data_IF_473718414973
#
_entry.id   IF_473718414973
#
_cell.length_a   1.000
_cell.length_b   1.000
_cell.length_c   1.000
_cell.angle_alpha   90.00
_cell.angle_beta   90.00
_cell.angle_gamma   90.00
#
_symmetry.space_group_name_H-M   'P 1'
#
loop_
_entity.id
_entity.type
_entity.pdbx_description
1 polymer ?
#
# COMPACT_ATOMS: atom_id res chain seq x y z
N UNK A 1 9.05 -5.38 2.93
CA UNK A 1 9.72 -5.26 1.40
C UNK A 1 10.12 -3.70 1.17
N UNK A 2 10.68 -3.00 2.17
CA UNK A 2 10.99 -1.48 1.99
C UNK A 2 12.52 -1.67 2.56
N UNK A 3 13.97 -0.89 2.06
CA UNK A 3 14.37 -0.67 2.37
C UNK A 3 15.52 0.46 2.72
N UNK A 4 16.35 1.05 3.09
CA UNK A 4 17.12 2.29 3.33
C UNK A 4 18.21 2.24 2.65
N UNK A 5 18.35 2.76 1.85
CA UNK A 5 19.36 3.04 1.40
C UNK A 5 20.69 3.98 2.30
N UNK A 6 22.10 3.52 1.54
CA UNK A 6 23.20 4.59 2.05
C UNK A 6 22.40 6.24 2.10
N UNK A 7 21.72 7.16 1.39
CA UNK A 7 21.55 7.99 1.15
C UNK A 7 20.08 8.92 1.87
N UNK A 8 19.59 7.53 2.95
CA UNK A 8 18.48 7.52 3.74
C UNK A 8 17.36 7.25 2.87
N UNK A 9 17.43 7.20 1.53
CA UNK A 9 16.23 6.86 0.73
C UNK A 9 15.21 5.58 0.90
N UNK A 10 14.28 5.56 0.89
CA UNK A 10 12.93 4.26 0.97
C UNK A 10 13.73 3.55 -0.60
N UNK A 11 13.61 2.50 -0.66
CA UNK A 11 13.36 1.71 -1.91
C UNK A 11 12.89 0.62 -1.30
N UNK A 12 11.62 0.18 -2.55
CA UNK A 12 11.17 -1.16 -2.64
C UNK A 12 11.77 -2.05 -3.10
N UNK A 13 11.89 -3.45 -2.37
CA UNK A 13 12.77 -4.62 -2.14
C UNK A 13 11.98 -5.90 -2.49
N UNK A 14 12.64 -7.05 -2.70
CA UNK A 14 11.74 -8.07 -2.56
C UNK A 14 10.59 -7.92 -3.99
N UNK A 15 10.80 -8.49 -5.26
CA UNK A 15 9.96 -8.47 -5.81
C UNK A 15 9.68 -10.26 -6.55
N UNK A 16 9.83 -11.56 -5.64
CA UNK A 16 9.99 -12.67 -5.68
C UNK A 16 8.29 -12.96 -5.82
N UNK A 17 7.64 -12.00 -5.62
CA UNK A 17 6.01 -12.18 -5.83
C UNK A 17 5.44 -11.28 -6.59
N UNK A 18 6.43 -10.25 -7.41
CA UNK A 18 5.65 -9.28 -8.31
C UNK A 18 5.19 -10.08 -9.36
N UNK A 19 4.18 -8.96 -10.00
CA UNK A 19 3.49 -9.71 -11.07
C UNK A 19 3.04 -8.36 -12.12
N UNK A 20 3.66 -8.60 -13.67
CA UNK A 20 3.89 -7.69 -14.62
C UNK A 20 2.43 -8.30 -15.32
N UNK A 21 1.68 -6.91 -15.65
CA UNK A 21 0.17 -7.24 -16.38
C UNK A 21 0.57 -6.41 -17.88
N UNK A 22 0.79 -6.74 -18.90
CA UNK A 22 0.84 -6.61 -20.34
C UNK A 22 -0.58 -6.25 -20.78
N UNK A 23 -1.28 -5.30 -21.25
CA UNK A 23 -2.70 -4.93 -22.46
C UNK A 23 -3.39 -6.01 -23.09
N UNK A 24 -2.12 -6.89 -23.20
CA UNK A 24 -2.89 -7.66 -24.10
C UNK A 24 -2.68 -9.57 -24.20
N UNK A 25 -3.48 -10.13 -23.85
CA UNK A 25 -4.05 -11.39 -23.61
C UNK A 25 -2.62 -12.01 -23.77
N UNK A 26 -2.03 -12.88 -22.95
CA UNK A 26 -0.84 -13.53 -23.21
C UNK A 26 -0.96 -14.98 -21.69
N UNK A 27 -1.44 -15.55 -21.97
CA UNK A 27 -1.30 -17.39 -21.21
C UNK A 27 0.00 -17.36 -20.62
N UNK A 28 0.25 -16.75 -20.21
CA UNK A 28 1.63 -16.81 -19.09
C UNK A 28 1.99 -18.01 -18.08
N UNK A 29 2.26 -19.19 -18.01
CA UNK A 29 2.35 -19.84 -16.91
C UNK A 29 1.95 -18.94 -15.74
N UNK A 30 1.61 -19.28 -14.78
CA UNK A 30 1.00 -18.32 -13.49
C UNK A 30 1.32 -19.66 -12.24
N UNK A 31 2.39 -19.87 -11.83
CA UNK A 31 2.30 -20.63 -10.52
C UNK A 31 1.45 -20.31 -9.42
N UNK A 32 0.25 -19.88 -9.74
CA UNK A 32 -0.91 -19.91 -8.79
C UNK A 32 -0.45 -21.09 -7.22
N UNK A 33 1.21 -20.91 -6.45
CA UNK A 33 0.45 -20.76 -5.34
C UNK A 33 -0.33 -20.76 -4.26
N UNK A 34 -0.93 -21.19 -3.64
CA UNK A 34 -2.98 -21.26 -3.07
C UNK A 34 -2.14 -20.08 -1.67
N UNK A 35 -0.70 -19.84 -1.63
CA UNK A 35 -1.06 -18.47 -0.36
C UNK A 35 -0.28 -17.84 -0.44
N UNK A 36 0.20 -17.09 -1.88
CA UNK A 36 1.58 -16.32 -1.80
C UNK A 36 1.27 -15.18 -0.79
N UNK A 37 1.92 -14.69 0.14
CA UNK A 37 1.64 -13.11 0.99
C UNK A 37 1.93 -13.77 2.18
N UNK A 38 1.94 -12.21 2.93
CA UNK A 38 1.65 -12.50 4.49
C UNK A 38 0.11 -11.69 4.66
N UNK A 39 -0.12 -12.93 5.44
CA UNK A 39 -1.65 -12.53 5.18
C UNK A 39 -2.35 -11.51 5.55
N UNK A 40 -1.59 -10.52 6.90
CA UNK A 40 -1.73 -9.21 7.40
C UNK A 40 -1.99 -8.07 6.47
N UNK A 41 -1.50 -8.28 5.32
CA UNK A 41 -1.09 -7.14 4.05
C UNK A 41 -2.19 -7.59 3.01
N UNK A 42 -2.71 -8.86 2.80
CA UNK A 42 -3.66 -9.30 1.91
C UNK A 42 -4.93 -8.47 2.09
N UNK A 43 -5.30 -7.71 0.88
CA UNK A 43 -6.25 -7.41 0.69
C UNK A 43 -7.80 -8.39 0.82
N UNK A 44 -8.89 -7.76 0.90
CA UNK A 44 -10.04 -9.19 1.88
C UNK A 44 -10.31 -9.55 0.52
N UNK A 45 -10.34 -9.71 -0.65
CA UNK A 45 -10.92 -9.90 -2.27
C UNK A 45 -9.77 -10.91 -2.91
N UNK A 46 -8.15 -11.02 -1.81
CA UNK A 46 -7.34 -12.24 -1.84
C UNK A 46 -7.92 -13.08 -0.77
N UNK A 47 -8.49 -13.14 -0.20
CA UNK A 47 -8.52 -13.68 1.01
C UNK A 47 -9.55 -14.43 0.96
N UNK A 48 -10.64 -14.61 0.09
CA UNK A 48 -11.79 -15.49 -0.35
C UNK A 48 -11.08 -16.45 -1.45
N UNK A 49 -11.65 -17.96 -0.69
CA UNK A 49 -11.21 -18.91 -1.91
C UNK A 49 -11.78 -19.13 -2.91
N UNK A 50 -11.86 -18.29 -3.95
CA UNK A 50 -11.90 -17.91 -5.08
C UNK A 50 -10.36 -18.38 -6.22
N UNK A 51 -10.24 -19.46 -6.50
CA UNK A 51 -8.62 -19.93 -6.82
C UNK A 51 -8.10 -19.30 -7.49
N UNK A 52 -8.73 -17.98 -8.15
CA UNK A 52 -8.29 -17.67 -9.04
C UNK A 52 -8.30 -16.12 -9.47
N UNK A 53 -8.72 -15.53 -7.99
CA UNK A 53 -8.11 -13.41 -7.67
C UNK A 53 -6.95 -13.60 -7.59
N UNK A 54 -6.32 -12.50 -8.82
CA UNK A 54 -5.10 -12.04 -8.77
C UNK A 54 -4.65 -11.02 -8.38
N UNK A 55 -3.76 -10.36 -7.29
CA UNK A 55 -3.37 -8.78 -7.27
C UNK A 55 -3.35 -8.21 -8.16
N UNK A 56 -4.43 -7.12 -7.49
CA UNK A 56 -4.03 -6.17 -8.57
C UNK A 56 -3.58 -4.64 -7.91
N UNK A 57 -3.66 -3.23 -8.72
CA UNK A 57 -2.93 -2.22 -7.74
C UNK A 57 -3.90 -1.92 -7.05
N UNK A 58 -5.37 -2.22 -6.52
CA UNK A 58 -5.70 -1.25 -5.47
C UNK A 58 -5.61 -3.03 -4.42
N UNK A 59 -5.11 -3.74 -4.86
CA UNK A 59 -4.82 -4.70 -3.44
C UNK A 59 -3.42 -4.30 -3.11
N UNK A 60 -2.56 -3.77 -4.00
CA UNK A 60 -1.37 -3.09 -3.23
C UNK A 60 -1.51 -1.85 -2.64
N UNK A 61 -2.91 -0.97 -3.38
CA UNK A 61 -3.03 0.21 -1.90
C UNK A 61 -3.62 -0.58 -0.60
N UNK A 62 -4.20 -0.85 -0.81
CA UNK A 62 -4.42 -1.85 0.61
C UNK A 62 -3.42 -2.21 1.56
N UNK A 63 -2.15 -3.18 0.85
CA UNK A 63 -1.39 -3.40 1.91
C UNK A 63 -0.58 -2.14 2.18
N UNK A 64 -0.24 -1.55 1.33
CA UNK A 64 0.30 0.06 1.34
C UNK A 64 -0.07 0.78 2.53
N UNK A 65 -1.57 0.90 2.47
CA UNK A 65 -2.52 1.56 3.56
C UNK A 65 -2.18 0.88 4.91
N UNK A 66 -2.25 -0.37 4.85
CA UNK A 66 -1.64 -0.85 6.12
C UNK A 66 -0.47 -0.81 6.86
N UNK A 67 0.81 -1.05 5.51
CA UNK A 67 2.13 -0.73 5.87
C UNK A 67 2.13 0.65 6.76
N UNK A 68 1.61 1.55 6.41
CA UNK A 68 1.80 2.99 6.88
C UNK A 68 1.19 3.12 8.17
N UNK A 69 -0.11 2.53 8.44
CA UNK A 69 -0.88 2.03 9.59
C UNK A 69 -0.26 1.54 10.97
N UNK A 70 0.47 0.80 10.30
CA UNK A 70 0.94 -0.57 11.72
C UNK A 70 2.22 -0.52 11.38
N UNK A 71 3.39 0.31 10.69
CA UNK A 71 4.46 -0.19 10.68
C UNK A 71 5.24 1.02 10.72
N UNK A 72 4.68 2.03 9.77
CA UNK A 72 5.19 3.64 9.94
C UNK A 72 4.71 3.85 11.56
N UNK A 73 3.58 4.07 11.67
CA UNK A 73 3.55 4.86 12.94
C UNK A 73 3.13 3.87 13.92
N UNK A 74 3.82 2.93 13.92
CA UNK A 74 4.11 2.30 15.67
C UNK A 74 5.48 2.67 15.71
N UNK A 75 6.31 3.71 15.52
CA UNK A 75 7.51 3.76 15.73
C UNK A 75 8.24 5.44 15.34
N UNK A 76 7.01 6.63 15.56
CA UNK A 76 7.17 8.05 15.77
C UNK A 76 8.46 8.57 15.30
N UNK A 77 8.16 10.30 14.19
CA UNK A 77 7.16 10.47 13.84
C UNK A 77 7.46 11.36 12.56
N UNK A 78 6.46 11.87 11.55
CA UNK A 78 6.70 13.58 11.77
C UNK A 78 5.23 13.96 11.78
N UNK A 79 4.55 15.11 12.58
CA UNK A 79 5.41 15.41 13.44
C UNK A 79 4.41 15.21 14.66
N UNK A 80 5.59 15.85 15.96
CA UNK A 80 4.79 15.88 17.50
C UNK A 80 3.80 16.73 17.34
N UNK A 81 2.50 15.65 18.14
CA UNK A 81 1.13 16.37 18.29
C UNK A 81 -0.10 16.13 16.95
N UNK A 82 -0.19 15.12 16.62
CA UNK A 82 -1.48 14.97 15.68
C UNK A 82 -2.63 14.37 16.56
N UNK A 83 -2.47 14.14 17.90
CA UNK A 83 -4.48 12.90 17.88
C UNK A 83 -5.19 13.51 17.52
N UNK A 84 -4.91 14.39 16.13
CA UNK A 84 -6.33 14.38 14.99
C UNK A 84 -6.44 13.15 14.25
N UNK A 85 -7.39 12.30 14.49
CA UNK A 85 -7.81 11.40 13.60
C UNK A 85 -8.91 12.07 12.31
N UNK A 86 -8.58 13.46 12.30
CA UNK A 86 -9.25 14.06 11.25
C UNK A 86 -8.31 14.86 10.17
N UNK A 87 -7.01 14.68 10.11
CA UNK A 87 -6.66 15.00 9.15
C UNK A 87 -6.32 14.16 8.10
N UNK A 88 -6.45 14.98 6.87
CA UNK A 88 -6.68 14.73 5.35
C UNK A 88 -5.43 13.61 5.16
N UNK A 89 -4.45 13.18 5.46
CA UNK A 89 -3.97 11.88 5.68
C UNK A 89 -4.34 10.90 6.25
N UNK A 90 -4.65 11.11 7.59
CA UNK A 90 -5.31 10.24 8.41
C UNK A 90 -6.78 9.54 7.04
N UNK A 91 -7.84 10.45 6.83
CA UNK A 91 -8.94 10.00 6.23
C UNK A 91 -8.36 9.13 4.68
N UNK A 92 -7.54 9.91 4.26
CA UNK A 92 -6.95 9.36 2.89
C UNK A 92 -5.66 7.93 3.21
N UNK A 93 -5.37 7.57 4.21
CA UNK A 93 -4.83 5.91 4.83
C UNK A 93 -6.14 5.20 5.15
N UNK A 94 -7.31 5.48 5.63
CA UNK A 94 -8.33 4.77 5.74
C UNK A 94 -9.05 4.57 4.55
N UNK A 95 -8.89 5.17 3.24
CA UNK A 95 -9.97 5.23 2.24
C UNK A 95 -8.79 3.84 1.57
N UNK A 96 -7.59 4.11 1.92
CA UNK A 96 -7.12 2.67 1.40
C UNK A 96 -7.31 1.41 1.65
N UNK A 97 -8.13 1.09 2.56
CA UNK A 97 -8.86 -0.15 3.52
C UNK A 97 -10.71 -0.28 2.70
N UNK A 98 -10.54 0.32 1.95
CA UNK A 98 -12.20 0.04 1.53
C UNK A 98 -12.88 -1.11 1.21
N UNK A 99 -13.47 -1.51 1.38
CA UNK A 99 -13.94 -3.23 1.09
C UNK A 99 -13.98 -3.64 -0.58
N UNK A 100 -14.61 -2.19 -1.08
CA UNK A 100 -14.50 -2.02 -2.72
C UNK A 100 -13.35 -2.08 -3.10
N UNK A 101 -12.65 -2.67 -4.04
CA UNK A 101 -11.11 -2.28 -4.94
C UNK A 101 -10.87 -0.67 -5.66
N UNK A 102 -12.51 -0.92 -5.78
CA UNK A 102 -12.63 0.45 -6.97
C UNK A 102 -12.90 2.20 -6.12
N UNK A 103 -13.02 1.71 -5.11
CA UNK A 103 -13.06 2.73 -4.31
C UNK A 103 -11.95 3.56 -3.28
N UNK A 104 -10.49 2.54 -3.58
CA UNK A 104 -9.67 2.57 -2.81
C UNK A 104 -8.47 3.79 -4.08
N UNK A 105 -8.10 4.71 -3.59
CA UNK A 105 -7.35 5.65 -4.26
C UNK A 105 -6.31 5.24 -5.17
N UNK A 106 -5.81 5.65 -6.11
CA UNK A 106 -4.81 5.73 -6.98
C UNK A 106 -3.28 5.53 -6.43
N UNK A 107 -2.42 4.94 -6.38
CA UNK A 107 -1.01 5.29 -5.52
C UNK A 107 -0.25 6.50 -5.67
N UNK A 108 -0.56 7.09 -7.14
CA UNK A 108 -0.68 8.37 -7.52
C UNK A 108 -1.42 9.25 -6.72
N UNK A 109 -2.30 9.53 -6.29
CA UNK A 109 -3.26 10.26 -5.31
C UNK A 109 -2.63 10.01 -4.11
N UNK A 110 -2.33 8.80 -3.63
CA UNK A 110 -1.87 8.42 -2.22
C UNK A 110 -0.59 9.48 -2.23
N UNK A 111 0.23 9.53 -3.11
CA UNK A 111 1.98 10.08 -3.50
C UNK A 111 1.05 11.63 -3.06
N UNK A 112 0.64 12.24 -4.03
CA UNK A 112 0.07 13.72 -3.92
C UNK A 112 -0.35 14.36 -2.54
N UNK A 113 -0.93 13.60 -1.96
CA UNK A 113 -1.76 14.20 -0.95
C UNK A 113 -0.83 13.87 0.31
N UNK A 114 -0.16 12.53 0.35
CA UNK A 114 0.89 12.64 1.40
C UNK A 114 2.25 13.48 1.29
N UNK A 115 2.42 14.08 -0.13
CA UNK A 115 3.55 15.12 -0.07
C UNK A 115 3.01 16.60 0.26
N UNK A 116 1.96 16.56 -0.29
CA UNK A 116 1.19 17.62 0.48
C UNK A 116 1.11 18.15 2.04
N UNK A 117 1.41 16.81 2.75
CA UNK A 117 0.93 17.19 3.94
C UNK A 117 2.04 17.40 4.72
N UNK A 118 3.54 16.24 4.00
CA UNK A 118 4.56 16.48 4.74
C UNK A 118 5.20 18.10 4.63
N UNK A 119 5.36 18.50 3.28
CA UNK A 119 5.71 19.77 3.12
C UNK A 119 4.61 21.02 4.36
N UNK A 120 3.59 21.08 4.53
CA UNK A 120 3.29 21.59 5.39
C UNK A 120 3.64 21.10 7.10
N UNK A 121 4.09 20.73 7.55
CA UNK A 121 4.62 20.16 8.64
C UNK A 121 6.37 20.39 8.94
N UNK A 122 6.69 21.32 7.55
CA UNK A 122 8.32 21.49 7.46
C UNK A 122 8.74 22.59 7.87
N UNK A 123 7.65 23.55 7.57
CA UNK A 123 7.73 25.04 8.01
C UNK A 123 7.81 24.93 10.05
N UNK A 124 8.62 25.80 10.33
CA UNK A 124 9.02 26.08 11.95
C UNK A 124 8.03 26.64 12.31
#
# INVERSE_FOLDING_TARGET
>A
NVIIDDSGCPRICDFGLAQIFYDEADSGMTTTTEHTGTDRYLAPELLVDEVNTRPTAASDVYAVGWFIHTDIKKGIPPAVDCDTQSSLTWSMIKSCWDRQPEARPSASRMAEVLSTTLIHTTEP
#
